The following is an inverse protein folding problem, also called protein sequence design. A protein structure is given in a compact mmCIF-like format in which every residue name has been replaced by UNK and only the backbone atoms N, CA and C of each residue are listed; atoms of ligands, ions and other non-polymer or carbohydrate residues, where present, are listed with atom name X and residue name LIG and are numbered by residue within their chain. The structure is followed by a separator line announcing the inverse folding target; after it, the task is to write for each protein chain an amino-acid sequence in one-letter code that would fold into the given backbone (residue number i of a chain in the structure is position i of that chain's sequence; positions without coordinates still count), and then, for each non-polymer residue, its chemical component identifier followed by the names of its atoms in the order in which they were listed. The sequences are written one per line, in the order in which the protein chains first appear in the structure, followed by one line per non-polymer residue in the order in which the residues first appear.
data_IF_582106999988
#
_entry.id   IF_582106999988
#
_cell.length_a   1.000
_cell.length_b   1.000
_cell.length_c   1.000
_cell.angle_alpha   90.00
_cell.angle_beta   90.00
_cell.angle_gamma   90.00
#
_symmetry.space_group_name_H-M   'P 1'
#
loop_
_entity.id
_entity.type
_entity.pdbx_description
1 polymer ?
#
# COMPACT_ATOMS: atom_id res chain seq x y z
N UNK A 1 -14.99 -17.28 5.55
CA UNK A 1 -13.67 -17.49 5.87
C UNK A 1 -12.72 -16.65 6.13
N UNK A 2 -12.20 -16.03 7.34
CA UNK A 2 -11.62 -15.54 7.69
C UNK A 2 -10.17 -15.82 7.07
N UNK A 3 -10.16 -15.31 5.87
CA UNK A 3 -8.80 -15.35 4.96
C UNK A 3 -7.62 -14.46 5.64
N UNK A 4 -6.38 -15.49 5.48
CA UNK A 4 -5.25 -15.23 6.06
C UNK A 4 -4.63 -14.15 5.72
N UNK A 5 -3.59 -12.93 6.48
CA UNK A 5 -3.32 -12.02 5.89
C UNK A 5 -2.54 -11.85 4.63
N UNK A 6 -1.94 -13.15 4.20
CA UNK A 6 -1.14 -13.51 3.13
C UNK A 6 -1.47 -13.71 2.19
N UNK A 7 -2.89 -14.10 2.59
CA UNK A 7 -4.03 -14.39 0.84
C UNK A 7 -4.86 -12.94 0.58
N UNK A 8 -4.79 -11.85 1.70
CA UNK A 8 -5.14 -10.66 1.52
C UNK A 8 -4.47 -9.84 0.67
N UNK A 9 -3.18 -9.80 0.66
CA UNK A 9 -1.91 -9.68 0.69
C UNK A 9 -1.99 -9.61 -0.96
N UNK A 10 -2.05 -10.89 -1.38
CA UNK A 10 -2.09 -11.99 -2.86
C UNK A 10 -3.74 -11.56 -3.68
N UNK A 11 -4.90 -10.96 -3.08
CA UNK A 11 -5.41 -10.78 -3.73
C UNK A 11 -5.61 -9.57 -3.89
N UNK A 12 -5.05 -8.55 -2.97
CA UNK A 12 -4.70 -7.32 -3.25
C UNK A 12 -4.05 -7.26 -4.54
N UNK A 13 -2.47 -7.85 -4.55
CA UNK A 13 -1.92 -7.56 -5.99
C UNK A 13 -2.14 -8.77 -7.03
N UNK A 14 -3.25 -9.18 -7.11
CA UNK A 14 -3.89 -9.87 -8.02
C UNK A 14 -4.37 -8.76 -8.75
N UNK A 15 -5.20 -7.52 -8.30
CA UNK A 15 -5.95 -6.58 -8.62
C UNK A 15 -5.14 -5.85 -9.22
N UNK A 16 -3.93 -5.53 -9.22
CA UNK A 16 -2.97 -4.92 -9.94
C UNK A 16 -1.98 -5.31 -10.90
N UNK A 17 -2.37 -7.01 -11.06
CA UNK A 17 -1.46 -7.63 -12.29
C UNK A 17 0.29 -8.12 -11.60
N UNK A 18 0.27 -8.16 -10.16
CA UNK A 18 1.58 -8.45 -8.94
C UNK A 18 1.51 -9.55 -9.03
N UNK A 19 2.67 -10.36 -8.93
CA UNK A 19 2.66 -11.70 -8.28
C UNK A 19 2.74 -11.83 -7.15
N UNK A 20 2.10 -13.13 -6.54
CA UNK A 20 1.67 -13.34 -5.20
C UNK A 20 3.26 -13.11 -4.37
N UNK A 21 2.83 -13.17 -3.39
CA UNK A 21 4.43 -13.20 -2.06
C UNK A 21 3.91 -14.26 -1.57
N UNK A 22 5.12 -14.57 -1.04
CA UNK A 22 5.01 -15.61 0.00
C UNK A 22 5.09 -15.36 1.05
N UNK A 23 4.76 -16.63 2.36
CA UNK A 23 5.04 -16.24 3.72
C UNK A 23 6.51 -16.50 4.18
N UNK A 24 6.93 -15.42 5.09
CA UNK A 24 8.13 -15.56 5.69
C UNK A 24 8.15 -16.10 6.96
N UNK A 25 8.04 -17.73 7.38
CA UNK A 25 7.62 -18.07 8.68
C UNK A 25 8.74 -17.35 9.46
N UNK A 26 9.99 -17.40 8.85
CA UNK A 26 11.49 -17.13 10.05
C UNK A 26 10.88 -15.49 10.58
N UNK A 27 10.35 -14.65 9.77
CA UNK A 27 10.14 -13.49 10.68
C UNK A 27 8.44 -13.43 11.56
N UNK A 28 7.45 -14.39 11.75
CA UNK A 28 6.67 -14.37 12.22
C UNK A 28 6.30 -14.28 13.73
N UNK A 29 7.73 -14.69 14.11
CA UNK A 29 7.75 -14.54 15.84
C UNK A 29 7.72 -12.89 16.11
N UNK A 30 9.04 -11.91 14.84
CA UNK A 30 9.13 -10.98 15.01
C UNK A 30 8.19 -10.20 15.04
N UNK A 31 7.50 -9.93 14.09
CA UNK A 31 5.70 -9.39 13.59
C UNK A 31 5.09 -9.07 15.00
N UNK A 32 4.97 -10.42 15.39
CA UNK A 32 3.71 -10.52 16.58
C UNK A 32 4.65 -10.29 17.90
N UNK A 33 6.17 -10.13 18.16
CA UNK A 33 6.56 -9.27 19.61
C UNK A 33 6.34 -7.64 18.89
N UNK A 34 6.43 -7.49 17.68
CA UNK A 34 6.25 -5.79 17.22
C UNK A 34 4.87 -5.47 17.88
N UNK A 35 4.04 -5.82 16.78
CA UNK A 35 2.63 -5.79 17.56
C UNK A 35 2.27 -5.82 18.76
N UNK A 36 2.77 -6.78 19.98
CA UNK A 36 2.86 -6.58 20.90
C UNK A 36 3.18 -5.70 21.74
N UNK A 37 4.20 -5.14 21.41
CA UNK A 37 4.86 -4.24 21.70
C UNK A 37 3.99 -2.69 21.58
N UNK A 38 3.45 -2.60 20.30
CA UNK A 38 2.47 -1.34 20.17
C UNK A 38 1.32 -1.27 20.65
N UNK A 39 0.99 -2.66 21.43
CA UNK A 39 -0.87 -2.78 22.01
C UNK A 39 -0.11 -2.70 23.21
N UNK A 40 0.76 -3.40 24.00
CA UNK A 40 1.35 -3.17 25.55
C UNK A 40 1.35 -1.77 25.92
N UNK A 41 1.76 -0.23 25.16
CA UNK A 41 2.21 0.90 25.04
C UNK A 41 1.07 1.91 24.85
N UNK A 42 -0.07 1.43 24.42
CA UNK A 42 -1.08 2.11 23.41
C UNK A 42 -0.37 3.15 22.29
N UNK A 43 0.41 2.79 21.45
CA UNK A 43 1.48 3.57 20.95
C UNK A 43 1.50 2.77 19.34
N UNK A 44 2.12 3.72 18.37
CA UNK A 44 2.61 3.27 17.29
C UNK A 44 3.80 3.97 17.28
N UNK A 45 5.20 3.09 16.93
CA UNK A 45 6.01 3.88 16.31
C UNK A 45 7.04 2.85 15.53
N UNK A 46 7.84 3.69 14.31
CA UNK A 46 8.38 2.88 13.33
C UNK A 46 9.53 2.37 15.19
N UNK A 47 10.10 3.07 15.23
CA UNK A 47 11.88 3.15 16.19
C UNK A 47 10.85 2.88 17.74
N UNK A 48 10.32 1.98 18.22
CA UNK A 48 9.70 2.10 19.52
C UNK A 48 11.30 1.55 20.53
N UNK A 49 11.06 2.70 21.44
CA UNK A 49 12.28 3.00 22.24
C UNK A 49 12.71 1.42 23.19
N UNK A 50 13.50 1.65 23.53
CA UNK A 50 14.07 0.23 24.61
C UNK A 50 13.06 0.17 25.71
N UNK A 51 12.71 1.87 26.29
CA UNK A 51 11.88 1.46 27.69
C UNK A 51 10.61 1.20 27.73
N UNK A 52 9.67 0.61 26.21
CA UNK A 52 8.52 0.08 25.91
C UNK A 52 8.30 -1.52 26.85
N UNK A 53 7.17 -1.55 27.29
CA UNK A 53 6.79 -2.72 27.91
C UNK A 53 7.00 -3.54 26.37
N UNK A 54 7.35 -4.82 26.95
CA UNK A 54 7.50 -5.94 26.19
C UNK A 54 8.48 -5.94 25.30
N UNK A 55 9.46 -4.84 25.49
CA UNK A 55 10.27 -4.65 23.99
C UNK A 55 11.53 -5.81 23.67
N UNK A 56 11.33 -6.05 22.23
CA UNK A 56 12.94 -7.21 22.39
C UNK A 56 13.12 -6.11 20.57
N UNK A 57 14.51 -6.66 20.61
CA UNK A 57 15.13 -6.11 19.36
C UNK A 57 14.47 -6.59 18.08
N UNK A 58 14.15 -8.20 18.13
CA UNK A 58 13.59 -8.42 16.71
C UNK A 58 12.22 -7.87 16.25
N UNK A 59 11.19 -7.34 17.47
CA UNK A 59 10.00 -6.74 17.63
C UNK A 59 10.35 -5.29 16.86
N UNK A 60 11.20 -4.56 17.35
CA UNK A 60 11.91 -3.18 17.04
C UNK A 60 11.80 -3.28 15.44
N UNK A 61 12.65 -3.88 15.52
CA UNK A 61 13.28 -4.21 13.62
C UNK A 61 12.21 -4.75 12.57
N UNK A 62 11.17 -5.02 13.44
CA UNK A 62 10.04 -5.53 12.19
C UNK A 62 9.18 -4.18 12.33
N UNK A 63 9.43 -3.55 13.52
CA UNK A 63 8.51 -2.60 13.46
C UNK A 63 9.37 -1.12 12.66
N UNK A 64 10.49 -1.29 12.45
CA UNK A 64 11.45 -0.30 11.54
C UNK A 64 11.16 -1.00 10.23
N UNK A 65 10.76 -1.88 9.65
CA UNK A 65 10.94 -2.48 8.52
C UNK A 65 9.22 -3.17 8.26
N UNK A 66 8.22 -2.62 8.75
CA UNK A 66 7.07 -2.93 8.54
C UNK A 66 5.96 -1.81 7.83
N UNK A 67 4.89 -2.13 7.61
CA UNK A 67 3.61 -1.26 7.60
C UNK A 67 3.05 -1.73 9.15
N UNK A 68 2.92 -0.71 9.55
CA UNK A 68 1.90 -0.49 11.02
C UNK A 68 1.00 -0.19 11.26
N UNK A 69 -0.34 -0.90 12.08
CA UNK A 69 -1.51 0.20 12.11
C UNK A 69 -1.80 -0.55 13.57
N UNK A 70 -2.36 0.64 13.84
CA UNK A 70 -3.27 0.63 15.56
C UNK A 70 -5.17 1.09 15.20
N UNK A 71 -5.51 0.59 16.15
CA UNK A 71 -7.06 0.86 16.48
C UNK A 71 -7.40 0.17 17.96
N UNK A 72 -8.08 1.49 18.03
CA UNK A 72 -9.02 0.82 19.88
C UNK A 72 -10.35 1.47 19.45
N UNK A 73 -11.31 0.86 20.59
CA UNK A 73 -12.62 0.50 20.38
C UNK A 73 -13.42 -0.24 19.39
N UNK A 74 -13.40 -0.83 18.75
CA UNK A 74 -14.15 -2.47 18.50
C UNK A 74 -13.38 -3.20 18.00
N UNK A 75 -13.55 -4.31 18.32
CA UNK A 75 -12.82 -5.78 17.17
C UNK A 75 -13.17 -5.58 15.55
N UNK A 76 -11.47 -5.38 15.09
CA UNK A 76 -11.21 -4.85 13.82
C UNK A 76 -10.96 -6.34 13.41
N UNK A 77 -11.34 -6.59 11.87
CA UNK A 77 -10.63 -8.09 11.17
C UNK A 77 -9.45 -7.52 10.57
N UNK A 78 -8.78 -8.74 9.83
CA UNK A 78 -7.40 -8.28 8.86
C UNK A 78 -7.51 -7.28 7.92
N UNK A 79 -8.97 -7.79 7.47
CA UNK A 79 -9.17 -7.04 5.97
C UNK A 79 -9.41 -5.29 6.23
N UNK A 80 -9.93 -4.90 7.32
CA UNK A 80 -9.98 -3.57 7.96
C UNK A 80 -8.55 -2.63 7.68
N UNK A 81 -7.68 -3.75 8.49
CA UNK A 81 -6.21 -2.98 8.16
C UNK A 81 -5.95 -2.61 7.00
N UNK A 82 -6.42 -4.13 5.88
CA UNK A 82 -5.24 -4.17 4.48
C UNK A 82 -6.19 -3.17 4.04
N UNK A 83 -7.38 -2.69 4.16
CA UNK A 83 -8.13 -1.46 3.21
C UNK A 83 -8.14 -0.50 3.71
N UNK A 84 -7.41 -0.20 5.10
CA UNK A 84 -7.05 1.38 5.61
C UNK A 84 -5.75 1.50 4.75
N UNK A 85 -4.61 0.90 4.80
CA UNK A 85 -3.32 0.88 4.15
C UNK A 85 -3.57 0.67 2.88
N UNK A 86 -4.63 0.32 2.06
CA UNK A 86 -5.00 0.59 0.19
C UNK A 86 -5.69 1.61 -0.31
N UNK A 87 -6.51 2.61 0.87
CA UNK A 87 -7.21 3.95 0.86
C UNK A 87 -6.51 5.01 1.18
N UNK A 88 -5.75 4.81 2.43
CA UNK A 88 -4.71 5.23 3.48
C UNK A 88 -5.89 6.98 3.63
N UNK A 89 -7.00 6.46 4.18
CA UNK A 89 -7.64 8.16 4.27
C UNK A 89 -7.50 8.49 5.85
N UNK A 90 -7.22 7.46 6.67
CA UNK A 90 -7.12 7.61 7.96
C UNK A 90 -5.82 7.45 8.57
N UNK A 91 -4.71 7.86 7.46
CA UNK A 91 -3.11 7.79 8.10
C UNK A 91 -2.83 8.68 9.02
N UNK A 92 -2.03 8.75 9.33
CA UNK A 92 -1.33 9.23 10.53
C UNK A 92 -0.49 10.37 9.70
N UNK A 93 0.31 10.20 8.64
CA UNK A 93 0.79 10.95 8.12
C UNK A 93 0.13 11.69 6.60
N UNK A 94 -0.22 12.32 7.26
CA UNK A 94 -1.02 13.53 6.14
C UNK A 94 -0.43 13.34 4.04
N UNK A 95 -1.41 13.04 3.22
CA UNK A 95 -0.68 12.66 2.18
C UNK A 95 -0.08 11.55 1.39
N UNK A 96 0.25 10.49 2.48
CA UNK A 96 1.02 9.63 2.29
C UNK A 96 0.07 8.34 2.00
N UNK A 97 0.98 7.90 0.97
CA UNK A 97 0.32 6.38 0.18
C UNK A 97 1.42 5.22 0.95
N UNK A 98 2.38 5.33 1.44
CA UNK A 98 3.77 4.41 1.75
C UNK A 98 3.16 3.42 1.97
N UNK A 99 2.24 2.86 3.09
CA UNK A 99 1.26 1.35 3.21
C UNK A 99 0.67 0.59 1.58
N UNK A 100 0.41 1.46 1.06
CA UNK A 100 -0.31 0.84 -0.51
C UNK A 100 1.31 0.57 -0.99
N UNK A 101 2.01 1.75 -1.49
CA UNK A 101 3.35 1.25 -2.02
C UNK A 101 4.08 0.54 -2.22
N UNK A 102 4.39 -0.15 -0.63
CA UNK A 102 4.79 -1.61 -0.02
C UNK A 102 3.81 -2.42 -0.73
N UNK A 103 2.64 -2.72 -0.27
CA UNK A 103 1.77 -3.59 -0.43
C UNK A 103 1.90 -4.01 -2.16
N UNK A 104 2.11 -2.92 -2.83
CA UNK A 104 1.93 -3.09 -4.50
C UNK A 104 3.72 -3.20 -4.38
N UNK A 105 4.74 -3.02 -3.87
CA UNK A 105 6.05 -3.27 -4.52
C UNK A 105 6.08 -4.79 -5.46
N UNK A 106 6.66 -4.29 -6.29
CA UNK A 106 6.56 -5.26 -7.77
C UNK A 106 7.68 -6.61 -7.55
N UNK A 107 8.78 -5.79 -6.57
CA UNK A 107 9.92 -7.04 -6.15
C UNK A 107 9.47 -7.61 -4.65
N UNK A 108 8.51 -6.99 -3.96
CA UNK A 108 7.97 -7.67 -2.81
C UNK A 108 7.70 -9.34 -2.78
N UNK A 109 8.37 -10.29 -2.59
CA UNK A 109 8.97 -11.76 -2.66
C UNK A 109 7.78 -12.30 -1.52
N UNK A 110 8.32 -11.81 -0.38
CA UNK A 110 8.12 -12.52 0.77
C UNK A 110 7.44 -11.46 1.43
N UNK A 111 6.44 -11.78 3.03
CA UNK A 111 6.28 -11.17 4.07
C UNK A 111 5.93 -11.85 5.28
N UNK A 112 5.40 -11.28 6.07
CA UNK A 112 5.04 -11.79 7.86
C UNK A 112 4.15 -10.40 7.94
N UNK A 113 3.07 -11.36 8.71
CA UNK A 113 1.97 -10.28 9.33
C UNK A 113 1.46 -10.61 10.78
N UNK A 114 1.72 -9.87 11.85
CA UNK A 114 1.21 -9.79 13.16
C UNK A 114 0.66 -9.30 13.95
N UNK A 115 0.03 -9.69 14.46
CA UNK A 115 -1.34 -8.98 15.01
C UNK A 115 -1.90 -9.28 16.59
N UNK A 116 -1.64 -8.56 17.28
CA UNK A 116 -2.05 -8.42 18.89
C UNK A 116 -3.60 -7.75 18.84
N UNK A 117 -4.25 -8.50 19.57
CA UNK A 117 -5.79 -7.82 20.30
C UNK A 117 -5.61 -8.07 22.22
N UNK A 118 -6.19 -6.99 22.55
CA UNK A 118 -6.68 -6.93 23.71
C UNK A 118 -7.47 -5.99 24.40
N UNK A 119 -8.01 -6.63 25.33
CA UNK A 119 -9.38 -5.83 25.86
C UNK A 119 -8.73 -3.94 26.38
N UNK A 120 -9.38 -3.41 26.46
CA UNK A 120 -9.01 -1.60 26.63
C UNK A 120 -10.21 -1.91 27.51
N UNK A 121 -10.80 -2.80 28.33
CA UNK A 121 -11.87 -2.32 29.58
C UNK A 121 -13.38 -1.69 28.48
N UNK A 122 -14.49 -1.58 29.59
CA UNK A 122 -15.59 -0.90 29.03
C UNK A 122 -16.23 -2.14 28.04
N UNK A 123 -15.67 -3.38 27.41
CA UNK A 123 -16.06 -3.56 26.40
C UNK A 123 -15.45 -2.78 25.00
N UNK A 124 -14.27 -2.50 25.12
CA UNK A 124 -13.55 -2.12 24.42
C UNK A 124 -12.36 -3.03 23.75
N UNK A 125 -11.77 -2.83 22.29
CA UNK A 125 -10.66 -3.65 22.15
C UNK A 125 -9.56 -2.59 22.00
N UNK A 126 -8.34 -3.05 21.75
CA UNK A 126 -6.87 -2.48 21.61
C UNK A 126 -6.43 -3.28 20.53
N UNK A 127 -6.43 -3.15 19.33
CA UNK A 127 -4.77 -4.00 18.14
C UNK A 127 -4.07 -3.00 17.85
N UNK A 128 -2.78 -3.58 17.15
CA UNK A 128 -2.22 -3.47 16.95
C UNK A 128 -1.70 -4.75 15.61
N UNK A 129 -1.43 -4.16 14.01
CA UNK A 129 -1.32 -5.10 13.30
C UNK A 129 0.44 -4.45 12.49
N UNK A 130 1.46 -5.76 12.27
CA UNK A 130 2.34 -5.38 11.53
C UNK A 130 3.02 -5.98 10.44
N UNK A 131 2.93 -5.68 9.20
CA UNK A 131 3.23 -6.41 8.24
C UNK A 131 4.37 -6.31 7.34
N UNK A 132 5.75 -7.09 7.67
CA UNK A 132 7.08 -6.38 7.15
C UNK A 132 6.81 -6.61 5.91
N UNK A 133 7.78 -5.75 5.17
CA UNK A 133 7.39 -5.04 3.93
C UNK A 133 8.93 -5.54 3.37
N UNK A 134 10.27 -4.66 3.79
CA UNK A 134 11.38 -5.31 3.71
C UNK A 134 12.48 -5.42 5.02
N UNK A 135 13.54 -5.51 4.65
CA UNK A 135 14.94 -6.17 5.25
C UNK A 135 14.31 -7.55 6.21
N UNK A 136 13.99 -8.28 4.96
CA UNK A 136 12.65 -9.90 5.73
C UNK A 136 14.21 -11.10 5.79
N UNK A 137 13.75 -11.80 6.91
CA UNK A 137 14.66 -12.87 7.12
C UNK A 137 14.75 -13.65 5.66
N UNK A 138 13.57 -14.01 5.22
CA UNK A 138 13.38 -14.51 3.62
C UNK A 138 13.03 -13.92 2.47
N UNK A 139 13.68 -13.92 1.30
CA UNK A 139 13.92 -12.78 0.32
C UNK A 139 13.91 -14.25 -1.06
N UNK A 140 13.25 -13.78 -1.97
CA UNK A 140 13.04 -14.65 -3.29
C UNK A 140 13.90 -14.20 -4.38
N UNK A 141 13.92 -14.43 -5.50
CA UNK A 141 14.37 -14.30 -6.62
C UNK A 141 13.63 -13.14 -7.01
N UNK A 142 14.06 -11.90 -8.28
CA UNK A 142 13.08 -10.85 -8.92
C UNK A 142 12.13 -11.30 -9.70
N UNK A 143 10.60 -11.72 -8.88
CA UNK A 143 9.68 -11.67 -9.72
C UNK A 143 9.86 -11.25 -11.06
N UNK A 144 9.25 -12.65 -11.90
CA UNK A 144 9.14 -12.68 -13.67
C UNK A 144 7.35 -12.55 -13.88
N UNK A 145 7.27 -11.53 -14.99
CA UNK A 145 5.99 -11.54 -15.72
C UNK A 145 5.62 -9.87 -15.20
N UNK A 146 6.33 -9.05 -14.10
CA UNK A 146 5.98 -7.47 -14.19
C UNK A 146 4.91 -6.61 -14.76
N UNK A 147 4.44 -6.16 -14.36
CA UNK A 147 3.45 -5.22 -15.47
C UNK A 147 4.65 -4.32 -16.11
N UNK A 148 3.93 -2.93 -16.92
CA UNK A 148 5.03 -1.89 -17.02
C UNK A 148 4.93 -0.66 -16.23
N UNK A 149 3.66 -1.06 -15.52
CA UNK A 149 3.08 -0.09 -14.36
C UNK A 149 2.36 -0.44 -13.40
N UNK A 150 1.84 -0.04 -12.32
CA UNK A 150 0.31 -0.15 -11.76
C UNK A 150 0.05 0.73 -11.27
N UNK A 151 -1.45 0.80 -10.90
CA UNK A 151 -1.97 2.07 -10.34
C UNK A 151 -3.30 2.09 -9.26
N UNK A 152 -3.65 2.41 -8.31
CA UNK A 152 -4.46 2.33 -7.95
C UNK A 152 -5.71 3.43 -7.56
N UNK A 153 -6.90 3.10 -7.94
CA UNK A 153 -7.57 2.47 -8.26
C UNK A 153 -7.07 1.86 -9.72
N UNK A 154 -7.37 0.58 -10.63
CA UNK A 154 -6.96 -0.05 -11.62
C UNK A 154 -8.29 -1.52 -11.89
N UNK A 155 -9.04 -0.83 -13.11
CA UNK A 155 -9.52 -2.24 -13.45
C UNK A 155 -11.20 -1.95 -12.79
N UNK A 156 -11.46 -3.21 -12.77
CA UNK A 156 -12.87 -3.07 -11.47
C UNK A 156 -12.07 -3.63 -10.31
N UNK A 157 -12.29 -2.63 -9.60
CA UNK A 157 -11.75 -2.56 -8.17
C UNK A 157 -12.70 -2.58 -6.88
N UNK A 158 -12.28 -3.69 -6.26
CA UNK A 158 -13.54 -3.72 -5.10
C UNK A 158 -13.89 -2.53 -4.03
N UNK A 159 -14.99 -1.97 -4.11
CA UNK A 159 -15.11 -1.05 -2.87
C UNK A 159 -14.80 -1.57 -1.65
N UNK A 160 -14.92 -3.00 -1.26
CA UNK A 160 -14.02 -2.83 0.41
C UNK A 160 -12.59 -2.60 0.37
N UNK A 161 -11.80 -1.53 -0.71
CA UNK A 161 -10.70 -1.81 -0.52
C UNK A 161 -10.50 -0.27 -1.59
N UNK A 162 -11.97 0.43 -1.61
CA UNK A 162 -11.83 1.92 -1.84
C UNK A 162 -12.36 2.71 -0.89
N UNK A 163 -12.23 4.01 -0.63
CA UNK A 163 -12.39 5.09 0.46
C UNK A 163 -12.98 6.21 -1.12
N UNK A 164 -13.69 6.90 -1.35
CA UNK A 164 -13.64 8.24 -2.43
C UNK A 164 -13.13 9.45 -2.03
N UNK A 165 -12.34 9.12 -1.13
CA UNK A 165 -11.38 10.30 -0.40
C UNK A 165 -9.64 9.52 -0.68
N UNK A 166 -9.82 8.28 -1.10
CA UNK A 166 -8.51 7.71 -1.34
C UNK A 166 -7.83 8.55 -2.48
N UNK A 167 -6.22 9.06 -2.30
CA UNK A 167 -5.30 9.49 -2.86
C UNK A 167 -5.71 8.19 -3.96
N UNK A 168 -5.32 8.47 -5.52
CA UNK A 168 -5.03 7.40 -6.29
C UNK A 168 -3.77 7.97 -6.51
N UNK A 169 -3.15 6.44 -6.87
CA UNK A 169 -1.42 6.49 -7.09
C UNK A 169 -0.80 5.32 -8.46
N UNK A 170 0.50 6.20 -9.57
CA UNK A 170 0.51 5.50 -10.54
C UNK A 170 2.01 5.38 -10.58
N UNK A 171 2.44 4.30 -11.01
CA UNK A 171 3.89 4.09 -10.42
C UNK A 171 4.22 3.05 -12.21
N UNK A 172 5.61 3.53 -12.49
CA UNK A 172 5.84 2.99 -13.97
C UNK A 172 7.36 1.71 -13.14
N UNK A 173 7.09 1.02 -13.94
CA UNK A 173 8.34 -0.31 -13.75
C UNK A 173 9.37 -0.46 -15.42
N UNK A 174 10.30 0.37 -14.92
CA UNK A 174 11.06 1.18 -16.40
C UNK A 174 12.14 -0.05 -16.54
N UNK A 175 12.36 -1.17 -15.46
CA UNK A 175 13.15 -2.03 -15.23
C UNK A 175 13.30 -3.08 -14.18
N UNK A 176 12.35 -3.92 -15.08
CA UNK A 176 11.82 -5.05 -14.73
C UNK A 176 12.80 -6.15 -13.59
N UNK A 177 14.11 -5.37 -14.01
CA UNK A 177 15.29 -6.62 -13.01
C UNK A 177 15.78 -6.28 -11.80
N UNK A 178 15.44 -5.22 -11.25
CA UNK A 178 15.83 -4.32 -10.27
C UNK A 178 14.87 -3.71 -9.67
N UNK A 179 14.88 -3.46 -8.23
CA UNK A 179 13.86 -2.09 -8.04
C UNK A 179 14.33 -0.67 -8.14
N UNK A 180 15.68 -0.69 -8.11
CA UNK A 180 16.60 0.70 -7.89
C UNK A 180 16.91 0.93 -9.38
N UNK A 181 17.86 1.92 -10.14
CA UNK A 181 18.06 2.32 -11.58
C UNK A 181 17.10 2.80 -11.88
N UNK A 182 16.68 2.91 -13.32
CA UNK A 182 15.90 3.53 -14.06
C UNK A 182 14.76 3.50 -13.28
N UNK A 183 14.09 2.38 -12.34
CA UNK A 183 12.49 2.80 -11.75
C UNK A 183 12.60 4.21 -10.74
N UNK A 184 14.32 4.49 -10.24
CA UNK A 184 14.04 5.25 -9.61
C UNK A 184 14.46 6.60 -10.40
N UNK A 185 14.75 6.92 -11.55
CA UNK A 185 14.69 7.61 -12.73
C UNK A 185 13.44 7.67 -13.50
N UNK A 186 12.54 7.79 -13.18
CA UNK A 186 11.04 7.87 -13.66
C UNK A 186 11.00 9.27 -12.72
N UNK A 187 10.35 10.06 -13.79
CA UNK A 187 10.44 11.62 -13.58
C UNK A 187 9.24 11.91 -14.43
N UNK A 188 7.79 12.00 -13.25
CA UNK A 188 6.79 12.68 -13.39
C UNK A 188 6.59 14.62 -13.28
N UNK A 189 7.94 15.61 -12.99
CA UNK A 189 7.54 16.84 -12.92
C UNK A 189 6.97 17.47 -14.07
N UNK A 190 7.26 16.82 -15.57
CA UNK A 190 6.27 17.37 -16.69
C UNK A 190 4.91 16.88 -16.43
N UNK A 191 4.65 15.92 -15.80
CA UNK A 191 3.66 14.75 -16.32
C UNK A 191 2.01 15.37 -15.89
N UNK A 192 0.67 15.29 -16.73
CA UNK A 192 -0.28 15.67 -16.70
C UNK A 192 -1.41 14.79 -16.71
N UNK A 193 -2.03 14.57 -15.29
CA UNK A 193 -3.23 14.10 -15.38
C UNK A 193 -4.49 13.99 -15.81
N UNK A 194 -5.38 13.73 -16.30
CA UNK A 194 -6.85 13.68 -16.42
C UNK A 194 -7.39 12.04 -16.28
N UNK A 195 -8.53 12.34 -15.27
CA UNK A 195 -9.81 11.55 -15.19
C UNK A 195 -10.98 11.81 -16.03
N UNK A 196 -11.50 10.95 -17.10
CA UNK A 196 -12.84 11.30 -17.43
C UNK A 196 -13.50 10.35 -17.17
N UNK A 197 -15.06 10.65 -16.78
CA UNK A 197 -15.72 9.88 -16.93
C UNK A 197 -16.33 9.23 -18.25
N UNK A 198 -16.34 7.96 -18.30
CA UNK A 198 -16.86 7.19 -19.84
C UNK A 198 -18.14 7.70 -20.37
N UNK A 199 -19.40 7.75 -19.27
CA UNK A 199 -20.46 8.14 -19.50
C UNK A 199 -20.91 9.53 -19.66
N UNK A 200 -20.29 10.39 -19.12
CA UNK A 200 -20.95 11.70 -19.54
C UNK A 200 -19.44 12.16 -20.34
N UNK A 201 -18.28 11.67 -20.47
CA UNK A 201 -17.72 12.31 -21.12
C UNK A 201 -16.70 13.12 -20.13
N UNK A 202 -17.10 13.95 -18.94
CA UNK A 202 -17.33 15.02 -17.76
C UNK A 202 -15.42 14.71 -17.84
N UNK A 203 -14.88 15.64 -17.34
CA UNK A 203 -13.00 15.59 -17.03
C UNK A 203 -13.94 15.86 -15.44
N UNK A 204 -13.32 14.92 -14.99
CA UNK A 204 -12.95 15.44 -12.64
C UNK A 204 -12.49 16.14 -12.51
N UNK A 205 -12.21 17.05 -11.86
CA UNK A 205 -11.01 17.82 -10.89
C UNK A 205 -10.67 17.04 -10.28
N UNK A 206 -9.19 17.18 -10.56
CA UNK A 206 -8.02 16.74 -9.51
C UNK A 206 -7.77 17.74 -8.14
N UNK A 207 -7.41 17.28 -7.07
CA UNK A 207 -6.67 17.86 -5.93
C UNK A 207 -5.07 17.29 -5.91
N UNK A 208 -4.67 17.48 -4.56
CA UNK A 208 -3.81 16.71 -3.83
C UNK A 208 -2.75 16.03 -4.84
N UNK A 209 -2.34 16.66 -6.22
CA UNK A 209 -1.04 16.13 -7.28
C UNK A 209 0.14 16.30 -6.82
N UNK A 210 0.85 15.18 -6.85
CA UNK A 210 2.13 15.26 -5.89
C UNK A 210 2.61 13.76 -6.61
N UNK A 211 4.06 14.50 -6.66
CA UNK A 211 4.87 12.99 -7.00
C UNK A 211 6.19 12.81 -6.27
N UNK A 212 7.18 11.79 -6.34
CA UNK A 212 7.94 11.35 -5.42
C UNK A 212 8.71 10.33 -6.10
N UNK A 213 9.84 10.35 -5.74
CA UNK A 213 10.77 8.90 -6.24
C UNK A 213 11.64 8.28 -4.55
N UNK A 214 10.53 8.67 -3.82
CA UNK A 214 11.43 7.97 -2.23
C UNK A 214 11.08 6.86 -2.59
N UNK A 215 11.73 5.73 -1.68
CA UNK A 215 11.82 4.28 -2.02
C UNK A 215 11.39 3.53 -0.62
N UNK A 216 9.44 4.13 -0.63
CA UNK A 216 8.44 3.37 -0.27
C UNK A 216 8.21 1.67 -1.36
N UNK A 217 8.16 0.73 -1.20
CA UNK A 217 8.34 0.26 -2.42
C UNK A 217 8.88 0.24 -3.83
N UNK A 218 8.28 0.23 -4.96
CA UNK A 218 8.58 1.07 -5.90
C UNK A 218 9.39 2.48 -5.77
N UNK A 219 10.66 3.06 -6.56
CA UNK A 219 10.93 4.03 -6.07
C UNK A 219 10.70 5.38 -7.15
N UNK A 220 9.41 5.19 -7.58
CA UNK A 220 8.40 6.36 -8.41
C UNK A 220 6.63 5.94 -8.21
N UNK A 221 6.41 7.57 -8.03
CA UNK A 221 5.32 7.35 -7.61
C UNK A 221 4.35 8.91 -7.91
N UNK A 222 3.45 8.71 -8.74
CA UNK A 222 2.72 10.03 -9.23
C UNK A 222 1.16 9.65 -8.16
N UNK A 223 0.33 10.96 -7.53
CA UNK A 223 -0.69 10.86 -6.62
C UNK A 223 -1.94 12.19 -7.34
N UNK A 224 -2.71 12.23 -7.30
CA UNK A 224 -3.96 12.86 -7.26
C UNK A 224 -4.87 12.34 -6.28
N UNK A 225 -6.04 13.27 -6.18
CA UNK A 225 -7.45 12.91 -5.40
C UNK A 225 -8.32 13.09 -6.84
N UNK A 226 -8.99 12.45 -7.34
CA UNK A 226 -10.35 13.00 -8.32
C UNK A 226 -11.70 13.35 -7.35
N UNK A 227 -12.02 14.22 -8.12
CA UNK A 227 -13.32 14.65 -6.81
C UNK A 227 -14.80 13.70 -7.87
N UNK A 228 -15.54 13.11 -6.80
CA UNK A 228 -16.85 12.82 -7.56
C UNK A 228 -16.60 11.63 -8.18
N UNK A 229 -15.46 10.73 -7.83
CA UNK A 229 -15.72 9.44 -7.82
C UNK A 229 -17.18 8.63 -7.60
N UNK A 230 -17.77 8.07 -8.22
CA UNK A 230 -19.30 7.21 -8.30
C UNK A 230 -18.70 5.26 -8.37
N UNK A 231 -19.62 4.53 -7.63
CA UNK A 231 -19.63 3.53 -7.41
C UNK A 231 -20.22 3.21 -9.17
N UNK A 232 -19.83 2.09 -9.71
CA UNK A 232 -20.54 1.40 -10.96
C UNK A 232 -19.95 2.33 -12.15
N UNK A 233 -19.67 3.15 -12.02
CA UNK A 233 -19.16 4.12 -13.05
C UNK A 233 -17.45 3.70 -13.71
N UNK A 234 -17.38 3.72 -15.25
CA UNK A 234 -16.00 3.76 -15.88
C UNK A 234 -15.50 4.72 -15.54
N UNK A 235 -14.09 4.91 -15.34
CA UNK A 235 -13.01 6.28 -15.48
C UNK A 235 -12.20 6.10 -16.49
N UNK A 236 -11.31 6.98 -17.47
CA UNK A 236 -10.69 6.67 -18.04
C UNK A 236 -9.57 8.01 -17.53
N UNK A 237 -8.38 7.48 -17.15
CA UNK A 237 -6.92 7.71 -17.00
C UNK A 237 -5.64 7.65 -17.81
N UNK A 238 -5.75 9.10 -17.73
CA UNK A 238 -4.63 9.55 -19.28
C UNK A 238 -3.56 10.43 -18.15
N UNK A 239 -2.51 9.59 -18.53
CA UNK A 239 -0.67 10.29 -17.68
C UNK A 239 -0.16 10.95 -18.98
N UNK A 240 0.25 11.80 -19.26
CA UNK A 240 1.18 12.23 -20.65
C UNK A 240 2.62 13.00 -19.93
N UNK A 241 3.37 13.20 -20.84
CA UNK A 241 4.61 13.56 -20.58
C UNK A 241 5.32 12.82 -18.94
N UNK A 242 5.12 11.68 -18.75
CA UNK A 242 6.01 10.54 -17.65
C UNK A 242 7.57 10.37 -18.62
N UNK A 243 8.48 10.99 -17.59
CA UNK A 243 9.90 10.74 -18.44
C UNK A 243 10.17 9.22 -17.83
N UNK A 244 10.88 8.39 -19.02
CA UNK A 244 11.11 7.14 -18.67
C UNK A 244 12.51 6.88 -19.26
N UNK A 245 13.59 6.93 -18.94
CA UNK A 245 14.88 6.66 -19.70
C UNK A 245 15.26 7.45 -20.63
N UNK A 246 14.81 9.10 -20.13
CA UNK A 246 14.61 10.45 -20.93
C UNK A 246 13.42 10.58 -22.18
N UNK A 247 12.78 9.63 -22.47
CA UNK A 247 11.53 9.98 -23.41
C UNK A 247 10.41 10.01 -22.92
N UNK A 248 9.80 10.74 -23.25
CA UNK A 248 8.00 11.10 -22.60
C UNK A 248 7.62 9.67 -23.10
N UNK A 249 6.59 9.97 -22.42
CA UNK A 249 5.99 8.69 -22.34
C UNK A 249 4.40 9.14 -21.93
N UNK A 250 3.32 7.99 -22.28
CA UNK A 250 2.02 8.23 -21.93
C UNK A 250 1.61 7.03 -21.78
N UNK A 251 0.78 7.25 -20.50
CA UNK A 251 -0.37 5.73 -20.06
C UNK A 251 -1.24 6.40 -19.99
N UNK A 252 -2.36 5.09 -20.08
CA UNK A 252 -3.83 4.99 -20.57
C UNK A 252 -4.13 3.98 -19.26
N UNK A 253 -5.17 4.16 -18.34
CA UNK A 253 -6.32 2.90 -17.96
C UNK A 253 -7.32 3.28 -17.68
N UNK A 254 -8.08 1.84 -16.89
CA UNK A 254 -9.42 2.57 -16.62
C UNK A 254 -9.43 2.00 -15.34
N UNK A 255 -10.72 2.70 -14.23
CA UNK A 255 -10.94 1.94 -13.53
C UNK A 255 -12.47 2.17 -12.76
N UNK A 256 -12.84 0.99 -12.24
CA UNK A 256 -13.95 0.80 -11.85
C UNK A 256 -14.54 0.66 -10.93
N UNK A 257 -15.24 0.78 -9.53
CA UNK A 257 -15.51 0.71 -8.21
C UNK A 257 -16.84 -0.11 -8.12
N UNK A 258 -16.69 -1.92 -8.07
CA UNK A 258 -17.47 -2.59 -7.99
C UNK A 258 -17.79 -3.11 -6.46
N UNK A 259 -19.12 -3.43 -6.05
CA UNK A 259 -19.41 -4.22 -4.63
C UNK A 259 -19.53 -5.59 -5.18
#
# INVERSE_FOLDING_TARGET
MIAGAIAITNEIRALHNLPPVAHSAADDRAVQESALMMVANNALSHDPPSSWSCWTQAGRDAAASGNLAFRSGSFGQNFMVFAGWMDEVDNLSIDSVGHRRWILDPFLTHTAFGRVVTSSGGGGYRSASVMRVFDLATSGATPSGLPDWYAYPQGDYPAKYYDTRAIHSFSVIADKSTKWGANRNVDFSAASVTVRDQASGGVLSLSKVSYDNQGFGLPNNLQFLPAGVQEGRTYEVTIANVRVNASPREYSYTFRIVS
#
